data_IF_574780336237
#
_entry.id   IF_574780336237
#
_cell.length_a   1.000
_cell.length_b   1.000
_cell.length_c   1.000
_cell.angle_alpha   90.00
_cell.angle_beta   90.00
_cell.angle_gamma   90.00
#
_symmetry.space_group_name_H-M   'P 1'
#
loop_
_entity.id
_entity.type
_entity.pdbx_description
1 polymer ?
#
# COMPACT_ATOMS: atom_id res chain seq x y z
N UNK A 1 -10.94 -19.22 -5.69
CA UNK A 1 -11.79 -17.82 -6.71
C UNK A 1 -12.18 -18.79 -7.94
N UNK A 2 -12.78 -18.69 -8.63
CA UNK A 2 -13.31 -18.33 -9.64
C UNK A 2 -13.26 -17.58 -10.54
N UNK A 3 -13.30 -17.59 -11.62
CA UNK A 3 -12.31 -16.20 -12.85
C UNK A 3 -14.21 -15.08 -12.34
N UNK A 4 -15.18 -15.78 -12.53
CA UNK A 4 -16.42 -14.36 -12.23
C UNK A 4 -16.08 -14.07 -11.07
N UNK A 5 -15.81 -14.88 -10.38
CA UNK A 5 -15.75 -14.41 -8.57
C UNK A 5 -14.42 -13.31 -8.37
N UNK A 6 -13.22 -12.78 -9.30
CA UNK A 6 -12.39 -12.42 -9.41
C UNK A 6 -12.47 -11.03 -10.06
N UNK A 7 -13.62 -11.36 -11.25
CA UNK A 7 -13.81 -10.07 -11.98
C UNK A 7 -14.67 -9.06 -10.99
N UNK A 8 -16.05 -9.91 -10.28
CA UNK A 8 -16.56 -9.21 -9.69
C UNK A 8 -15.68 -8.43 -8.40
N UNK A 9 -14.35 -9.11 -7.98
CA UNK A 9 -13.99 -8.05 -6.63
C UNK A 9 -13.04 -7.69 -7.75
N UNK A 10 -12.41 -7.19 -8.67
CA UNK A 10 -11.66 -6.47 -9.12
C UNK A 10 -13.13 -5.19 -9.23
N UNK A 11 -13.60 -5.25 -9.74
CA UNK A 11 -14.92 -4.19 -10.21
C UNK A 11 -15.07 -3.22 -8.70
N UNK A 12 -15.63 -4.04 -7.47
CA UNK A 12 -15.83 -3.46 -6.14
C UNK A 12 -15.57 -4.30 -5.25
N UNK A 13 -14.89 -5.37 -4.92
CA UNK A 13 -14.46 -5.65 -4.11
C UNK A 13 -13.12 -5.34 -3.58
N UNK A 14 -12.27 -6.24 -2.70
CA UNK A 14 -11.11 -6.00 -2.07
C UNK A 14 -9.93 -5.69 -2.69
N UNK A 15 -9.82 -6.53 -4.01
CA UNK A 15 -9.19 -5.91 -4.89
C UNK A 15 -9.36 -4.34 -5.43
N UNK A 16 -10.43 -3.92 -6.14
CA UNK A 16 -10.22 -2.85 -6.35
C UNK A 16 -10.17 -1.50 -5.07
N UNK A 17 -10.58 -2.17 -3.80
CA UNK A 17 -10.15 -1.55 -2.43
C UNK A 17 -8.65 -1.18 -2.45
N UNK A 18 -7.94 -2.51 -2.77
CA UNK A 18 -6.24 -2.53 -2.58
C UNK A 18 -5.90 -2.15 -3.51
N UNK A 19 -5.91 -1.51 -5.03
CA UNK A 19 -5.92 -1.36 -6.08
C UNK A 19 -6.16 0.35 -5.82
N UNK A 20 -6.67 0.90 -5.06
CA UNK A 20 -6.69 1.95 -4.66
C UNK A 20 -5.95 3.09 -4.11
N UNK A 21 -5.10 1.87 -3.40
CA UNK A 21 -4.05 2.06 -2.72
C UNK A 21 -2.79 2.22 -3.73
N UNK A 22 -2.73 1.93 -4.93
CA UNK A 22 -1.59 2.39 -5.99
C UNK A 22 -1.32 3.74 -6.32
N UNK A 23 -0.40 4.40 -5.91
CA UNK A 23 0.46 5.19 -6.10
C UNK A 23 1.62 5.77 -5.49
N UNK A 24 2.21 7.05 -5.83
CA UNK A 24 3.50 7.51 -5.16
C UNK A 24 2.86 8.08 -4.10
N UNK A 25 3.34 7.80 -2.81
CA UNK A 25 3.72 7.99 -1.41
C UNK A 25 4.48 9.30 -1.02
N UNK A 26 3.66 9.88 0.15
CA UNK A 26 5.10 10.02 0.90
C UNK A 26 4.35 10.83 2.37
N UNK A 27 5.16 10.01 3.38
CA UNK A 27 4.59 10.20 4.91
C UNK A 27 6.08 10.64 5.85
N UNK A 28 5.86 11.11 6.90
CA UNK A 28 6.56 11.75 7.68
C UNK A 28 6.51 10.34 8.85
N UNK A 29 8.44 9.49 8.80
CA UNK A 29 8.43 8.27 9.75
C UNK A 29 8.92 9.26 10.73
N UNK A 30 8.39 8.13 12.05
CA UNK A 30 9.07 8.80 13.71
C UNK A 30 9.59 7.67 14.10
N UNK A 31 10.50 6.95 14.70
CA UNK A 31 11.08 6.35 15.43
C UNK A 31 11.18 6.43 17.42
N UNK A 32 10.90 5.91 18.36
CA UNK A 32 10.88 5.91 19.56
C UNK A 32 11.45 4.93 20.09
N UNK A 33 12.83 4.54 20.68
CA UNK A 33 12.84 3.52 21.48
C UNK A 33 12.73 3.94 23.30
N UNK A 34 12.19 5.02 23.81
CA UNK A 34 12.03 5.77 24.81
C UNK A 34 10.55 6.93 24.70
N UNK A 35 10.13 6.96 25.57
CA UNK A 35 9.25 8.41 25.43
C UNK A 35 9.69 9.67 25.22
N UNK A 36 9.17 10.84 24.70
CA UNK A 36 9.51 11.67 24.80
C UNK A 36 10.18 11.93 23.15
N UNK A 37 11.45 12.73 23.06
CA UNK A 37 12.12 12.72 21.49
C UNK A 37 11.79 11.55 20.79
N UNK A 38 11.66 11.75 19.46
CA UNK A 38 11.96 10.59 18.58
C UNK A 38 13.37 10.67 18.16
N UNK A 39 13.99 9.23 17.99
CA UNK A 39 15.64 8.81 17.86
C UNK A 39 15.11 9.36 16.56
N UNK A 40 14.68 8.81 15.25
CA UNK A 40 14.30 9.39 13.89
C UNK A 40 13.25 10.24 13.71
N UNK A 41 13.17 11.05 12.93
CA UNK A 41 12.01 11.94 12.36
C UNK A 41 12.74 12.57 11.11
N UNK A 42 12.11 11.61 9.68
CA UNK A 42 12.33 12.06 8.43
C UNK A 42 11.27 11.68 7.42
N UNK A 43 11.21 12.37 6.64
CA UNK A 43 10.25 11.89 5.43
C UNK A 43 10.70 10.87 4.38
N UNK A 44 9.75 9.88 3.99
CA UNK A 44 9.70 8.83 4.08
C UNK A 44 9.00 8.75 2.35
N UNK A 45 9.61 8.54 1.63
CA UNK A 45 8.92 8.35 0.00
C UNK A 45 8.61 7.22 -0.50
N UNK A 46 8.11 6.55 -1.39
CA UNK A 46 8.00 5.37 -2.08
C UNK A 46 6.78 5.09 -2.69
N UNK A 47 6.18 3.81 -3.65
CA UNK A 47 5.62 3.39 -4.31
C UNK A 47 4.80 2.77 -3.81
N UNK A 48 3.31 2.39 -4.59
CA UNK A 48 2.81 0.77 -4.41
C UNK A 48 1.92 0.63 -5.93
N UNK A 49 2.58 -0.64 -6.31
CA UNK A 49 2.28 -0.59 -8.12
C UNK A 49 1.01 -2.16 -7.75
N UNK A 50 0.29 -1.66 -9.00
CA UNK A 50 -0.31 -3.13 -9.29
C UNK A 50 0.34 -3.93 -10.18
N UNK A 51 0.42 -5.53 -9.64
CA UNK A 51 0.76 -6.59 -10.71
C UNK A 51 -0.03 -7.50 -10.88
N UNK A 52 -0.02 -7.84 -12.02
CA UNK A 52 -0.38 -9.48 -12.46
C UNK A 52 -1.95 -9.22 -12.56
N UNK A 53 -2.57 -8.01 -12.88
CA UNK A 53 -3.86 -8.09 -13.21
C UNK A 53 -4.37 -7.69 -11.79
N UNK A 54 -4.03 -7.17 -10.69
CA UNK A 54 -4.80 -6.89 -9.68
C UNK A 54 -4.82 -7.74 -8.27
N UNK A 55 -3.54 -8.33 -9.14
CA UNK A 55 -3.57 -10.12 -8.02
C UNK A 55 -2.32 -9.35 -6.68
N UNK A 56 -1.52 -8.49 -7.19
CA UNK A 56 -0.37 -8.36 -6.38
C UNK A 56 -0.02 -6.88 -6.20
N UNK A 57 -0.09 -6.26 -5.08
CA UNK A 57 0.46 -5.16 -4.88
C UNK A 57 2.18 -5.06 -4.21
N UNK A 58 2.97 -4.76 -5.12
CA UNK A 58 4.53 -4.50 -5.09
C UNK A 58 4.33 -2.97 -4.14
N UNK A 59 5.18 -2.85 -2.83
CA UNK A 59 5.45 -2.02 -1.87
C UNK A 59 7.26 -1.89 -2.06
N UNK A 60 7.45 -0.61 -2.31
CA UNK A 60 8.76 -0.06 -2.65
C UNK A 60 9.49 0.98 -1.72
N UNK A 61 9.41 1.64 -1.19
CA UNK A 61 10.45 3.03 -0.43
C UNK A 61 11.73 3.22 -1.23
#
# INVERSE_FOLDING_TARGET
>A
MGRREFEASLADGVHARLARMAGQWEGRFRLWFEPGQPAEDSVQRGSIRVLLGGRVLLHEY
#
